data_IF_449857560093
#
_entry.id   IF_449857560093
#
_cell.length_a   1.000
_cell.length_b   1.000
_cell.length_c   1.000
_cell.angle_alpha   90.00
_cell.angle_beta   90.00
_cell.angle_gamma   90.00
#
_symmetry.space_group_name_H-M   'P 1'
#
loop_
_entity.id
_entity.type
_entity.pdbx_description
1 polymer ?
#
# COMPACT_ATOMS: atom_id res chain seq x y z
N UNK A 1 -7.90 -4.32 10.65
CA UNK A 1 -8.46 -4.11 9.20
C UNK A 1 -9.11 -5.54 9.48
N UNK A 2 -10.55 -5.65 8.95
CA UNK A 2 -11.29 -6.61 9.33
C UNK A 2 -10.98 -8.12 8.44
N UNK A 3 -10.07 -8.40 8.07
CA UNK A 3 -9.78 -9.18 6.92
C UNK A 3 -8.61 -10.07 7.83
N UNK A 4 -7.96 -9.42 8.99
CA UNK A 4 -6.81 -9.71 9.49
C UNK A 4 -7.04 -10.12 10.73
N UNK A 5 -8.61 -10.08 11.60
CA UNK A 5 -9.00 -10.20 12.50
C UNK A 5 -9.55 -12.13 11.81
N UNK A 6 -10.05 -11.96 10.94
CA UNK A 6 -10.99 -13.37 10.51
C UNK A 6 -9.67 -14.13 9.93
N UNK A 7 -8.41 -13.47 9.21
CA UNK A 7 -7.15 -14.21 8.60
C UNK A 7 -5.93 -13.68 9.18
N UNK A 8 -5.77 -13.83 10.28
CA UNK A 8 -4.14 -13.73 11.13
C UNK A 8 -3.00 -13.83 10.04
N UNK A 9 -3.19 -15.28 9.19
CA UNK A 9 -2.14 -15.54 8.30
C UNK A 9 -2.16 -14.55 7.53
N UNK A 10 -2.79 -13.85 6.77
CA UNK A 10 -3.51 -12.95 5.96
C UNK A 10 -2.14 -12.15 5.45
N UNK A 11 -1.29 -12.28 4.47
CA UNK A 11 -0.18 -11.22 4.35
C UNK A 11 -0.72 -9.82 3.86
N UNK A 12 -0.65 -8.84 4.67
CA UNK A 12 -1.34 -7.28 4.49
C UNK A 12 0.36 -6.40 4.21
N UNK A 13 0.12 -5.97 2.47
CA UNK A 13 0.58 -5.18 2.23
C UNK A 13 0.57 -3.76 2.19
N UNK A 14 0.85 -2.97 2.31
CA UNK A 14 0.77 -1.14 2.09
C UNK A 14 1.59 -0.71 0.94
N UNK A 15 1.04 -0.63 0.37
CA UNK A 15 1.42 0.03 -0.97
C UNK A 15 1.73 1.91 -1.37
N UNK A 16 2.78 2.41 -0.90
CA UNK A 16 2.26 3.73 -0.50
C UNK A 16 3.47 4.71 -1.50
N UNK A 17 3.43 5.52 -1.87
CA UNK A 17 4.30 6.77 -2.07
C UNK A 17 5.36 6.84 -1.64
N UNK A 18 6.67 7.34 -2.13
CA UNK A 18 7.71 7.87 -1.43
C UNK A 18 7.93 8.51 -0.45
N UNK A 19 6.59 10.33 -0.75
CA UNK A 19 6.22 11.29 0.00
C UNK A 19 4.53 11.50 -0.44
N UNK A 20 4.03 12.60 0.14
CA UNK A 20 2.73 13.04 -0.42
C UNK A 20 3.10 13.92 -1.52
N UNK A 21 3.99 14.43 -1.65
CA UNK A 21 4.46 15.55 -2.72
C UNK A 21 4.15 15.00 -4.18
N UNK A 22 4.94 13.83 -4.12
CA UNK A 22 5.08 12.53 -5.16
C UNK A 22 3.75 12.33 -5.10
N UNK A 23 2.47 11.62 -4.26
CA UNK A 23 1.15 11.23 -4.50
C UNK A 23 0.41 12.43 -5.51
N UNK A 24 0.50 13.77 -4.73
CA UNK A 24 -0.01 14.98 -5.23
C UNK A 24 0.50 15.27 -6.38
N UNK A 25 1.44 15.26 -7.29
CA UNK A 25 1.98 15.19 -8.09
C UNK A 25 1.27 14.42 -9.05
N UNK A 26 1.26 12.98 -8.98
CA UNK A 26 0.58 11.94 -9.40
C UNK A 26 -0.80 12.14 -9.89
N UNK A 27 -1.35 12.10 -8.70
CA UNK A 27 -2.89 12.28 -9.30
C UNK A 27 -2.87 13.58 -10.22
N UNK A 28 -2.08 14.82 -9.43
CA UNK A 28 -2.62 16.19 -10.94
C UNK A 28 -2.35 15.53 -12.30
N UNK A 29 -1.15 14.98 -12.42
CA UNK A 29 -0.21 13.82 -13.38
C UNK A 29 -1.72 13.41 -14.02
N UNK A 30 -2.33 12.57 -13.59
CA UNK A 30 -3.89 12.25 -14.10
C UNK A 30 -4.43 12.51 -14.85
N UNK A 31 -5.02 14.59 -14.16
CA UNK A 31 -5.78 14.71 -14.85
C UNK A 31 -7.11 14.66 -13.41
N UNK A 32 -6.87 14.27 -12.61
CA UNK A 32 -8.04 14.42 -10.90
C UNK A 32 -8.00 15.89 -10.46
N UNK A 33 -8.99 16.29 -10.22
CA UNK A 33 -10.10 17.43 -9.65
C UNK A 33 -9.36 17.58 -8.49
N UNK A 34 -9.10 19.07 -8.14
CA UNK A 34 -8.27 19.40 -7.14
C UNK A 34 -8.99 19.09 -5.52
N UNK A 35 -10.37 18.48 -5.28
CA UNK A 35 -11.41 18.24 -4.48
C UNK A 35 -11.41 16.96 -4.30
N UNK A 36 -11.17 15.97 -5.62
CA UNK A 36 -10.43 14.62 -4.96
C UNK A 36 -9.40 14.50 -4.96
N UNK A 37 -8.44 15.23 -5.09
CA UNK A 37 -6.91 15.49 -4.61
C UNK A 37 -6.82 15.62 -3.62
N UNK A 38 -7.28 16.63 -2.91
CA UNK A 38 -7.40 16.52 -1.19
C UNK A 38 -7.57 15.32 -0.49
N UNK A 39 -8.94 14.68 -1.28
CA UNK A 39 -10.36 13.98 -0.49
C UNK A 39 -9.08 12.83 -0.37
N UNK A 40 -7.97 12.54 -1.31
CA UNK A 40 -7.08 11.19 -1.80
C UNK A 40 -5.85 11.33 -0.85
N UNK A 41 -5.50 12.57 -0.98
CA UNK A 41 -4.05 12.80 0.45
C UNK A 41 -4.52 12.73 1.77
N UNK A 42 -6.08 13.46 2.17
CA UNK A 42 -6.47 13.06 3.87
C UNK A 42 -6.58 11.72 3.86
N UNK A 43 -7.23 10.83 2.86
CA UNK A 43 -7.57 9.60 3.34
C UNK A 43 -5.99 8.77 3.28
N UNK A 44 -4.77 8.90 2.32
CA UNK A 44 -4.07 8.13 2.61
C UNK A 44 -3.07 8.82 3.62
N UNK A 45 -2.98 9.77 4.49
CA UNK A 45 -2.61 9.86 6.11
C UNK A 45 -3.33 9.41 6.90
N UNK A 46 -5.15 9.51 6.96
CA UNK A 46 -5.35 8.14 7.83
C UNK A 46 -4.89 6.76 7.57
N UNK A 47 -4.59 6.39 6.14
CA UNK A 47 -4.25 4.88 5.73
C UNK A 47 -2.93 4.50 6.44
N UNK A 48 -1.95 5.58 6.31
CA UNK A 48 -0.62 5.63 6.95
C UNK A 48 -0.56 5.79 8.47
N UNK A 49 -1.33 5.95 9.39
CA UNK A 49 -1.69 6.29 10.41
C UNK A 49 -2.43 4.32 10.93
N UNK A 50 -3.26 4.13 10.26
CA UNK A 50 -4.31 2.74 10.17
C UNK A 50 -2.81 1.75 9.97
N UNK A 51 -1.76 1.89 8.77
CA UNK A 51 -1.08 1.13 8.49
C UNK A 51 0.09 0.67 9.97
N UNK A 52 0.51 1.08 10.64
CA UNK A 52 1.12 1.63 11.70
C UNK A 52 1.04 0.52 12.64
N UNK A 53 -0.32 0.16 13.06
CA UNK A 53 -1.18 -0.46 13.71
C UNK A 53 -1.43 -1.67 13.32
N UNK A 54 -1.28 -2.69 12.32
CA UNK A 54 -1.32 -3.65 12.09
C UNK A 54 0.17 -4.10 11.05
N UNK A 55 0.21 -5.37 11.40
CA UNK A 55 1.23 -6.04 10.42
C UNK A 55 1.53 -5.96 8.98
N UNK A 56 1.38 -4.81 8.46
CA UNK A 56 1.46 -4.33 6.75
C UNK A 56 2.81 -4.37 6.45
N UNK A 57 3.37 -5.00 5.53
CA UNK A 57 4.71 -4.56 4.85
C UNK A 57 4.30 -3.60 4.23
N UNK A 58 5.61 -2.65 4.34
CA UNK A 58 5.47 -1.56 3.35
C UNK A 58 6.27 -1.10 2.41
N UNK A 59 5.28 -1.25 1.02
CA UNK A 59 6.11 -1.18 -0.28
C UNK A 59 5.98 0.02 -0.73
N UNK A 60 7.21 0.54 -1.15
CA UNK A 60 7.17 2.10 -1.75
C UNK A 60 6.88 1.97 -3.29
N UNK A 61 6.47 2.42 -3.73
CA UNK A 61 5.36 2.53 -5.12
C UNK A 61 6.67 4.02 -6.42
N UNK A 62 7.37 4.19 -6.16
CA UNK A 62 8.40 4.89 -7.14
C UNK A 62 8.90 3.99 -8.58
N UNK A 63 9.05 3.32 -8.40
CA UNK A 63 9.44 2.28 -9.28
C UNK A 63 8.60 1.04 -9.48
N UNK A 64 8.37 1.05 -10.78
CA UNK A 64 6.94 -0.52 -11.02
C UNK A 64 7.37 -1.54 -10.79
N UNK A 65 8.87 -1.97 -11.49
CA UNK A 65 9.32 -2.69 -11.82
C UNK A 65 9.55 -3.60 -10.53
N UNK A 66 10.33 -3.12 -10.04
CA UNK A 66 10.57 -2.54 -8.54
C UNK A 66 9.57 -3.51 -7.39
N UNK A 67 8.53 -2.38 -7.17
CA UNK A 67 7.77 -2.64 -6.37
C UNK A 67 6.78 -3.84 -6.63
N UNK A 68 6.42 -4.16 -8.00
CA UNK A 68 5.66 -5.20 -8.31
C UNK A 68 7.01 -6.56 -8.01
N UNK A 69 8.23 -6.70 -8.26
CA UNK A 69 8.91 -7.59 -7.73
C UNK A 69 9.12 -7.90 -6.38
N UNK A 70 8.93 -6.90 -5.89
CA UNK A 70 8.97 -6.93 -4.11
C UNK A 70 7.21 -7.58 -3.88
N UNK A 71 6.26 -6.95 -4.29
CA UNK A 71 5.15 -8.13 -4.35
C UNK A 71 5.16 -9.02 -4.68
N UNK A 72 5.65 -9.51 -5.72
CA UNK A 72 5.24 -10.93 -5.93
C UNK A 72 6.32 -11.58 -5.18
N UNK A 73 7.45 -11.30 -4.70
CA UNK A 73 8.27 -11.94 -3.75
C UNK A 73 7.71 -12.27 -2.57
N UNK A 74 6.89 -11.51 -2.28
CA UNK A 74 5.70 -11.67 -0.56
C UNK A 74 4.85 -12.69 -1.25
N UNK A 75 4.28 -12.85 -1.94
CA UNK A 75 3.60 -13.81 -2.27
C UNK A 75 4.25 -15.02 -2.29
N UNK A 76 4.92 -15.27 -3.41
CA UNK A 76 5.87 -16.31 -3.06
C UNK A 76 6.12 -16.82 -1.95
N UNK A 77 6.75 -15.95 -0.76
CA UNK A 77 7.54 -16.45 0.46
C UNK A 77 5.99 -17.30 1.31
N UNK A 78 4.96 -16.50 1.28
CA UNK A 78 3.59 -16.71 1.68
C UNK A 78 3.18 -18.08 1.28
N UNK A 79 3.26 -18.19 -0.33
CA UNK A 79 2.93 -19.50 -0.57
C UNK A 79 3.77 -20.57 0.20
N UNK A 80 4.91 -20.29 0.08
CA UNK A 80 5.43 -21.87 0.79
C UNK A 80 5.62 -21.73 2.28
N UNK A 81 5.19 -20.71 2.91
CA UNK A 81 5.34 -21.06 4.31
C UNK A 81 4.04 -21.67 4.72
N UNK A 82 2.85 -21.58 3.88
CA UNK A 82 1.60 -22.57 4.22
C UNK A 82 1.69 -23.53 4.49
N UNK A 83 1.37 -24.47 5.54
CA UNK A 83 1.44 -25.67 5.53
C UNK A 83 0.25 -26.32 4.45
N UNK A 84 0.14 -27.45 3.37
CA UNK A 84 -0.84 -28.01 3.06
C UNK A 84 -1.50 -28.72 3.91
#
# INVERSE_FOLDING_TARGET
>A
ARIHDLHPDAVLVFVDTPDRAVQEARLRGRGDAEDRIAQRLAKAEEEVERSRHLPFERIVNDDLDRAAAEIRSLIENARRSRPT
#
